data_IF_869980917556
#
_entry.id   IF_869980917556
#
_cell.length_a   1.000
_cell.length_b   1.000
_cell.length_c   1.000
_cell.angle_alpha   90.00
_cell.angle_beta   90.00
_cell.angle_gamma   90.00
#
_symmetry.space_group_name_H-M   'P 1'
#
loop_
_entity.id
_entity.type
_entity.pdbx_description
1 polymer ?
#
# COMPACT_ATOMS: atom_id res chain seq x y z
N UNK A 1 -25.06 8.46 -32.84
CA UNK A 1 -23.98 8.52 -31.54
C UNK A 1 -25.40 7.94 -30.24
N UNK A 2 -25.18 6.71 -30.10
CA UNK A 2 -25.92 6.52 -29.09
C UNK A 2 -26.07 6.80 -27.86
N UNK A 3 -26.43 7.58 -26.85
CA UNK A 3 -26.51 7.89 -25.72
C UNK A 3 -26.75 7.21 -24.79
N UNK A 4 -26.82 5.70 -25.06
CA UNK A 4 -26.85 4.78 -24.28
C UNK A 4 -26.18 4.32 -22.74
N UNK A 5 -27.33 4.69 -22.17
CA UNK A 5 -27.20 4.55 -20.42
C UNK A 5 -26.04 3.13 -20.35
N UNK A 6 -24.87 3.40 -20.22
CA UNK A 6 -23.98 2.68 -20.08
C UNK A 6 -23.60 1.34 -19.41
N UNK A 7 -23.30 0.52 -19.18
CA UNK A 7 -22.67 -0.46 -18.10
C UNK A 7 -23.02 0.01 -16.48
N UNK A 8 -23.65 0.84 -16.28
CA UNK A 8 -23.93 0.77 -14.92
C UNK A 8 -25.39 0.87 -14.30
N UNK A 9 -24.68 -0.66 -13.29
CA UNK A 9 -25.52 -0.96 -12.48
C UNK A 9 -24.10 -1.50 -11.69
N UNK A 10 -23.45 -0.60 -11.19
CA UNK A 10 -22.44 -0.83 -10.24
C UNK A 10 -23.15 -1.48 -8.99
N UNK A 11 -23.00 -2.60 -8.51
CA UNK A 11 -23.67 -3.33 -7.69
C UNK A 11 -23.13 -2.12 -6.54
N UNK A 12 -24.80 -2.19 -5.42
CA UNK A 12 -23.97 -1.28 -4.34
C UNK A 12 -22.69 -1.56 -3.51
N UNK A 13 -21.95 -0.26 -3.64
CA UNK A 13 -20.61 -0.61 -3.02
C UNK A 13 -19.40 -0.68 -3.91
N UNK A 14 -19.66 -0.38 -5.44
CA UNK A 14 -18.36 -0.51 -5.58
C UNK A 14 -18.11 0.64 -6.01
N UNK A 15 -16.79 1.39 -6.02
CA UNK A 15 -15.77 2.23 -6.77
C UNK A 15 -16.19 3.14 -8.21
N UNK A 16 -15.49 3.73 -8.55
CA UNK A 16 -15.66 4.15 -9.84
C UNK A 16 -14.05 2.97 -10.45
N UNK A 17 -14.57 2.48 -11.70
CA UNK A 17 -13.58 2.48 -12.82
C UNK A 17 -12.60 2.96 -12.82
N UNK A 18 -11.27 3.16 -12.48
CA UNK A 18 -10.11 3.98 -12.86
C UNK A 18 -9.20 4.20 -13.80
N UNK A 19 -9.45 2.57 -14.29
CA UNK A 19 -8.61 2.31 -15.57
C UNK A 19 -9.31 1.02 -16.11
N UNK A 20 -9.28 1.22 -17.81
CA UNK A 20 -10.11 0.39 -18.39
C UNK A 20 -9.28 -0.03 -19.68
N UNK A 21 -9.20 -1.62 -19.79
CA UNK A 21 -8.23 -2.20 -20.87
C UNK A 21 -8.92 -3.30 -21.42
N UNK A 22 -8.73 -3.25 -22.95
CA UNK A 22 -8.83 -4.78 -24.18
C UNK A 22 -7.98 -5.54 -23.80
N UNK A 23 -7.41 -6.50 -22.86
CA UNK A 23 -6.45 -7.60 -23.15
C UNK A 23 -6.65 -8.71 -23.65
N UNK A 24 -5.67 -9.30 -24.53
CA UNK A 24 -5.84 -10.72 -25.36
C UNK A 24 -3.96 -11.40 -24.93
N UNK A 25 -4.28 -12.70 -23.97
CA UNK A 25 -3.22 -13.35 -23.92
C UNK A 25 -3.36 -14.19 -25.12
N UNK A 26 -2.21 -14.74 -25.43
CA UNK A 26 -1.94 -15.66 -26.42
C UNK A 26 -2.46 -17.00 -26.04
N UNK A 27 -3.63 -17.53 -26.88
CA UNK A 27 -4.16 -18.74 -26.80
C UNK A 27 -5.64 -18.55 -25.46
N UNK A 28 -6.04 -17.46 -25.37
CA UNK A 28 -6.97 -16.90 -24.79
C UNK A 28 -7.94 -15.61 -25.10
N UNK A 29 -9.58 -16.22 -24.97
CA UNK A 29 -10.01 -14.62 -25.75
C UNK A 29 -9.85 -13.48 -24.93
N UNK A 30 -9.83 -12.25 -25.93
CA UNK A 30 -10.25 -11.07 -25.30
C UNK A 30 -10.41 -10.92 -24.48
N UNK A 31 -10.48 -9.73 -23.50
CA UNK A 31 -11.31 -9.52 -22.32
C UNK A 31 -11.12 -8.03 -21.83
N UNK A 32 -12.00 -7.38 -20.98
CA UNK A 32 -12.03 -6.18 -20.49
C UNK A 32 -11.22 -6.50 -19.49
N UNK A 33 -10.60 -5.86 -18.56
CA UNK A 33 -9.77 -5.33 -17.59
C UNK A 33 -10.29 -4.31 -16.88
N UNK A 34 -9.85 -4.21 -15.52
CA UNK A 34 -10.06 -2.91 -14.84
C UNK A 34 -9.35 -2.69 -13.32
N UNK A 35 -9.21 -1.58 -13.17
CA UNK A 35 -8.76 -1.50 -11.92
C UNK A 35 -9.56 -0.25 -11.61
N UNK A 36 -10.50 -0.71 -10.10
CA UNK A 36 -11.46 0.01 -9.19
C UNK A 36 -10.84 0.05 -7.78
N UNK A 37 -11.62 1.07 -7.15
CA UNK A 37 -10.97 1.40 -6.43
C UNK A 37 -12.04 1.42 -5.06
N UNK A 38 -12.02 -0.12 -4.48
CA UNK A 38 -12.91 -0.36 -3.41
C UNK A 38 -12.94 0.19 -2.14
N UNK A 39 -14.20 1.01 -1.54
CA UNK A 39 -14.31 1.74 -0.36
C UNK A 39 -14.87 0.63 0.84
N UNK A 40 -14.85 -0.28 0.65
CA UNK A 40 -15.66 -1.50 1.94
C UNK A 40 -15.13 -2.88 1.44
N UNK A 41 -14.66 -3.51 2.58
CA UNK A 41 -14.29 -4.84 2.72
C UNK A 41 -13.27 -5.14 2.01
N UNK A 42 -12.35 -4.98 2.09
CA UNK A 42 -10.73 -5.35 1.19
C UNK A 42 -10.14 -5.98 2.46
N UNK A 43 -9.91 -6.00 3.30
CA UNK A 43 -9.81 -6.90 4.55
C UNK A 43 -11.10 -7.80 5.07
N UNK A 44 -10.59 -8.82 5.19
CA UNK A 44 -11.13 -9.75 6.20
C UNK A 44 -11.19 -9.37 7.52
N UNK A 45 -11.71 -9.76 8.42
CA UNK A 45 -11.48 -9.56 9.90
C UNK A 45 -11.02 -10.62 10.51
N UNK A 46 -9.94 -10.19 11.43
CA UNK A 46 -8.70 -10.88 12.46
C UNK A 46 -10.34 -12.14 12.89
N UNK A 47 -9.70 -13.48 12.91
CA UNK A 47 -10.08 -14.77 13.70
C UNK A 47 -10.08 -15.42 14.53
N UNK A 48 -9.92 -16.10 15.30
CA UNK A 48 -9.29 -16.89 16.10
C UNK A 48 -8.82 -16.33 17.28
N UNK A 49 -8.95 -15.15 18.31
CA UNK A 49 -8.34 -14.78 19.00
C UNK A 49 -8.48 -15.12 20.04
N UNK A 50 -6.70 -15.72 20.80
CA UNK A 50 -6.85 -16.49 21.72
C UNK A 50 -5.83 -15.30 22.65
N UNK A 51 -6.83 -15.28 24.24
CA UNK A 51 -6.28 -14.67 25.28
C UNK A 51 -5.82 -15.96 26.42
N UNK A 52 -4.92 -15.19 26.78
CA UNK A 52 -4.22 -16.41 28.25
C UNK A 52 -3.96 -15.16 28.90
N UNK A 53 -3.42 -16.03 30.45
CA UNK A 53 -3.02 -15.28 31.81
C UNK A 53 -1.59 -14.85 31.24
N UNK A 54 -1.40 -13.86 30.72
CA UNK A 54 0.47 -13.24 30.63
C UNK A 54 1.15 -13.37 32.15
N UNK A 55 0.38 -13.69 33.44
CA UNK A 55 1.01 -13.57 34.57
C UNK A 55 1.21 -12.61 35.24
N UNK A 56 2.01 -12.93 36.41
CA UNK A 56 1.99 -11.27 37.62
C UNK A 56 2.65 -10.50 37.06
N UNK A 57 2.57 -9.17 37.81
CA UNK A 57 2.97 -7.84 37.50
C UNK A 57 2.51 -7.29 36.50
N UNK A 58 1.17 -7.33 36.26
CA UNK A 58 0.69 -6.20 35.63
C UNK A 58 -0.72 -5.21 36.55
N UNK A 59 -1.59 -4.76 35.71
CA UNK A 59 -2.61 -3.89 36.71
C UNK A 59 -3.91 -4.62 35.98
N UNK A 60 -4.24 -5.52 35.75
CA UNK A 60 -5.58 -6.32 35.24
C UNK A 60 -6.80 -7.54 36.57
N UNK A 61 -7.43 -6.99 36.58
CA UNK A 61 -8.19 -7.60 37.84
C UNK A 61 -9.48 -7.95 37.54
N UNK A 62 -9.66 -8.91 36.98
CA UNK A 62 -11.24 -9.78 36.74
C UNK A 62 -11.31 -10.36 34.91
N UNK A 63 -12.67 -10.09 34.94
CA UNK A 63 -13.06 -10.79 33.59
C UNK A 63 -13.60 -9.48 32.55
N UNK A 64 -12.62 -10.12 31.36
CA UNK A 64 -12.97 -8.60 30.38
C UNK A 64 -12.65 -9.68 28.94
N UNK A 65 -13.55 -8.79 28.26
CA UNK A 65 -13.86 -9.18 26.70
C UNK A 65 -12.73 -8.56 26.20
N UNK A 66 -11.99 -8.89 24.67
CA UNK A 66 -11.34 -8.56 23.77
C UNK A 66 -11.96 -8.48 22.43
N UNK A 67 -11.63 -7.77 21.51
CA UNK A 67 -12.04 -7.76 20.08
C UNK A 67 -10.62 -7.09 19.82
N UNK A 68 -10.66 -8.00 18.36
CA UNK A 68 -9.31 -6.98 17.05
C UNK A 68 -9.62 -7.07 15.85
N UNK A 69 -9.13 -6.12 15.11
CA UNK A 69 -9.43 -5.32 13.91
C UNK A 69 -8.17 -4.89 13.30
N UNK A 70 -8.44 -5.11 11.97
CA UNK A 70 -7.04 -5.31 11.09
C UNK A 70 -7.25 -4.04 10.67
N UNK A 71 -6.34 -3.15 10.14
CA UNK A 71 -6.05 -2.13 9.72
C UNK A 71 -5.56 -2.30 8.32
N UNK A 72 -6.01 -1.27 7.26
CA UNK A 72 -5.24 -1.67 5.68
C UNK A 72 -4.37 -0.32 5.29
N UNK A 73 -3.76 0.19 6.22
CA UNK A 73 -3.04 1.10 5.88
C UNK A 73 -3.20 3.15 5.61
N UNK A 74 -4.59 2.83 5.25
CA UNK A 74 -5.00 4.09 5.00
C UNK A 74 -6.04 4.70 5.45
N UNK A 75 -6.26 4.29 6.93
CA UNK A 75 -6.77 4.57 7.72
C UNK A 75 -8.67 3.61 7.83
N UNK A 76 -8.50 2.93 6.95
CA UNK A 76 -10.01 1.98 6.94
C UNK A 76 -9.57 0.87 8.10
N UNK A 77 -10.52 0.53 8.83
CA UNK A 77 -10.39 -0.24 9.73
C UNK A 77 -11.41 -1.93 9.70
N UNK A 78 -11.00 -2.64 9.98
CA UNK A 78 -12.45 -3.85 9.68
C UNK A 78 -12.94 -3.90 10.88
N UNK A 79 -14.29 -4.72 10.81
CA UNK A 79 -14.58 -5.05 12.07
C UNK A 79 -14.55 -5.73 13.04
N UNK A 80 -14.64 -6.17 14.22
CA UNK A 80 -14.31 -6.85 15.52
C UNK A 80 -14.85 -8.20 15.53
N UNK A 81 -15.14 -9.08 14.51
CA UNK A 81 -15.86 -10.19 14.59
C UNK A 81 -15.74 -11.14 15.42
N UNK A 82 -14.57 -11.51 16.55
CA UNK A 82 -14.24 -12.66 17.32
C UNK A 82 -14.09 -12.06 18.44
N UNK A 83 -14.79 -11.84 19.47
CA UNK A 83 -14.88 -11.32 20.61
C UNK A 83 -14.73 -12.64 21.80
N UNK A 84 -13.53 -12.55 22.40
CA UNK A 84 -12.96 -13.88 23.74
C UNK A 84 -12.96 -12.92 24.87
N UNK A 85 -13.79 -13.84 25.66
CA UNK A 85 -13.86 -13.56 26.93
C UNK A 85 -13.09 -14.27 28.12
N UNK A 86 -12.08 -13.64 29.00
CA UNK A 86 -11.43 -14.33 29.59
C UNK A 86 -11.09 -13.67 31.54
N UNK A 87 -10.70 -14.44 32.18
CA UNK A 87 -10.49 -13.76 33.64
C UNK A 87 -9.42 -14.01 34.13
N UNK A 88 -8.79 -12.88 34.12
CA UNK A 88 -7.49 -12.52 34.57
C UNK A 88 -7.22 -11.98 35.80
N UNK A 89 -6.52 -13.06 36.73
CA UNK A 89 -6.30 -12.95 38.35
C UNK A 89 -5.97 -11.38 38.37
N UNK A 90 -5.84 -11.11 39.90
CA UNK A 90 -5.81 -9.41 39.86
C UNK A 90 -3.85 -9.18 40.07
N UNK A 91 -3.75 -8.25 39.64
CA UNK A 91 -2.46 -7.68 39.40
C UNK A 91 -1.76 -8.64 38.27
N UNK A 92 -2.52 -9.22 37.30
CA UNK A 92 -2.28 -9.68 35.94
C UNK A 92 -1.80 -8.90 34.49
N UNK A 93 -1.78 -9.55 33.95
CA UNK A 93 -1.53 -9.08 32.06
C UNK A 93 -2.16 -10.37 31.24
N UNK A 94 -2.82 -9.76 30.42
CA UNK A 94 -3.26 -10.74 29.26
C UNK A 94 -2.27 -10.62 28.19
N UNK A 95 -1.93 -11.85 27.81
CA UNK A 95 -1.36 -12.39 26.69
C UNK A 95 -1.93 -12.18 25.61
N UNK A 96 -2.53 -11.94 24.17
CA UNK A 96 -2.98 -11.93 23.37
C UNK A 96 -2.14 -12.71 21.96
N UNK A 97 -2.75 -13.52 21.03
CA UNK A 97 -2.47 -13.79 19.60
C UNK A 97 -3.48 -14.42 18.99
N UNK A 98 -3.45 -14.17 17.44
CA UNK A 98 -4.12 -14.51 16.55
C UNK A 98 -3.30 -14.75 14.97
N UNK A 99 -4.16 -15.41 14.26
CA UNK A 99 -3.42 -15.29 13.05
C UNK A 99 -3.38 -14.16 12.32
N UNK A 100 -2.05 -13.82 11.66
CA UNK A 100 -2.34 -12.70 10.54
C UNK A 100 -3.38 -12.43 8.96
N UNK A 101 -3.92 -11.17 8.90
CA UNK A 101 -4.70 -10.96 8.59
C UNK A 101 -3.65 -10.59 6.78
N UNK A 102 -3.89 -11.13 5.69
CA UNK A 102 -3.34 -11.41 4.53
C UNK A 102 -3.69 -9.49 4.34
N UNK A 103 -2.49 -8.95 3.81
CA UNK A 103 -2.85 -7.24 3.45
C UNK A 103 -2.96 -6.35 4.45
N UNK A 104 -3.07 -6.74 6.30
CA UNK A 104 -3.15 -5.79 6.81
C UNK A 104 -2.14 -5.45 7.08
N UNK A 105 -1.63 -4.03 7.38
CA UNK A 105 -0.36 -3.20 8.13
C UNK A 105 -0.48 -3.11 9.16
N UNK A 106 -1.20 -3.15 10.06
CA UNK A 106 -1.54 -3.44 12.09
C UNK A 106 -2.77 -4.02 12.24
N UNK A 107 -3.05 -3.49 13.59
CA UNK A 107 -4.09 -3.93 14.19
C UNK A 107 -4.41 -3.12 15.35
N UNK A 108 -5.59 -3.23 15.66
CA UNK A 108 -5.78 -2.18 16.92
C UNK A 108 -6.54 -3.45 17.89
N UNK A 109 -6.37 -3.58 18.85
CA UNK A 109 -7.07 -4.04 20.21
C UNK A 109 -8.18 -3.81 20.82
N UNK A 110 -8.99 -3.84 21.37
CA UNK A 110 -9.87 -3.54 22.02
C UNK A 110 -10.38 -4.11 23.43
N UNK A 111 -11.23 -3.65 24.23
CA UNK A 111 -11.57 -4.44 25.60
C UNK A 111 -12.12 -3.80 26.30
N UNK A 112 -13.35 -4.30 27.24
CA UNK A 112 -14.02 -4.14 28.03
C UNK A 112 -13.47 -3.56 29.01
N UNK A 113 -14.41 -3.00 30.35
CA UNK A 113 -13.79 -3.08 31.88
C UNK A 113 -13.59 -4.00 32.08
N UNK A 114 -13.26 -4.42 33.30
CA UNK A 114 -13.48 -5.27 34.23
C UNK A 114 -14.90 -5.94 34.94
N UNK A 115 -15.80 -6.62 34.20
CA UNK A 115 -17.10 -7.09 34.33
C UNK A 115 -17.35 -7.85 32.91
N UNK A 116 -18.88 -8.11 33.02
CA UNK A 116 -19.08 -9.13 31.72
C UNK A 116 -19.69 -8.08 30.80
N UNK A 117 -20.07 -6.89 31.14
CA UNK A 117 -20.57 -6.14 29.95
C UNK A 117 -20.13 -4.83 30.02
N UNK A 118 -19.81 -3.82 28.96
CA UNK A 118 -19.10 -2.47 28.77
C UNK A 118 -18.87 -1.95 27.28
N UNK A 119 -18.49 -0.85 26.77
CA UNK A 119 -17.91 -0.38 25.94
C UNK A 119 -16.56 -1.21 25.34
N UNK A 120 -16.57 -1.39 24.34
CA UNK A 120 -14.96 -1.69 23.60
C UNK A 120 -14.41 -0.57 23.54
N UNK A 121 -13.18 -0.38 24.20
CA UNK A 121 -12.09 0.53 24.22
C UNK A 121 -10.90 0.40 23.90
N UNK A 122 -9.77 0.75 22.81
CA UNK A 122 -8.96 0.97 22.29
C UNK A 122 -7.99 0.72 23.41
N UNK A 123 -6.97 -0.12 23.18
CA UNK A 123 -5.71 -0.16 24.75
C UNK A 123 -4.44 -0.12 23.83
N UNK A 124 -4.13 -0.02 22.73
CA UNK A 124 -2.90 -0.09 22.13
C UNK A 124 -3.10 1.65 21.59
N UNK A 125 -2.15 2.51 21.58
CA UNK A 125 -1.99 3.87 21.78
C UNK A 125 -1.54 3.87 20.10
N UNK A 126 -0.82 2.69 19.44
CA UNK A 126 -0.42 2.71 18.12
C UNK A 126 -0.90 1.03 17.17
N UNK A 127 -0.83 1.41 15.86
CA UNK A 127 -0.44 -0.04 15.35
C UNK A 127 -0.42 -1.31 15.47
N UNK A 128 -0.62 -2.12 16.19
CA UNK A 128 0.61 -3.46 16.43
C UNK A 128 0.57 -3.96 14.77
N UNK A 129 1.81 -4.03 14.71
CA UNK A 129 2.48 -4.79 13.16
C UNK A 129 2.69 -6.30 13.93
N UNK A 130 2.86 -6.82 14.79
CA UNK A 130 3.28 -8.23 15.31
C UNK A 130 1.39 -8.69 15.47
N UNK A 131 1.34 -10.07 15.24
CA UNK A 131 0.48 -11.36 15.61
C UNK A 131 0.15 -11.40 17.05
N UNK A 132 0.89 -10.56 18.24
CA UNK A 132 0.69 -10.95 19.71
C UNK A 132 0.33 -9.46 20.03
N UNK A 133 0.08 -9.14 21.41
CA UNK A 133 0.12 -7.81 21.98
C UNK A 133 -0.33 -8.36 23.62
N UNK A 134 0.36 -7.71 24.29
CA UNK A 134 0.40 -8.02 25.85
C UNK A 134 -0.30 -6.77 26.70
N UNK A 135 -1.54 -7.11 26.85
CA UNK A 135 -2.05 -5.78 27.35
C UNK A 135 -2.32 -5.71 28.90
N UNK A 136 -1.57 -4.71 29.28
CA UNK A 136 -1.29 -4.22 30.52
C UNK A 136 -1.67 -3.15 31.00
N UNK A 137 -2.87 -2.63 30.30
CA UNK A 137 -3.49 -1.19 30.17
C UNK A 137 -4.82 -1.39 31.31
N UNK A 138 -4.49 -0.55 32.83
CA UNK A 138 -5.50 0.06 33.20
C UNK A 138 -6.73 0.35 32.80
N UNK A 139 -8.32 -0.10 33.29
CA UNK A 139 -9.37 0.33 32.56
C UNK A 139 -9.80 2.03 32.64
N UNK A 140 -9.22 2.65 33.24
CA UNK A 140 -9.04 4.12 33.21
C UNK A 140 -7.77 4.63 32.62
N UNK A 141 -7.14 3.88 31.65
CA UNK A 141 -6.36 4.75 30.76
C UNK A 141 -6.71 4.19 29.44
N UNK A 142 -7.88 3.44 29.05
CA UNK A 142 -8.26 2.80 27.46
C UNK A 142 -8.22 4.05 26.66
N UNK A 143 -7.97 4.20 25.80
CA UNK A 143 -8.47 4.89 24.94
C UNK A 143 -9.88 5.16 24.41
N UNK A 144 -10.45 6.23 24.47
CA UNK A 144 -11.89 6.73 24.12
C UNK A 144 -12.16 6.36 22.45
N UNK A 145 -11.87 5.52 22.27
CA UNK A 145 -12.48 5.02 20.51
C UNK A 145 -12.72 3.58 20.63
N UNK A 146 -14.20 3.41 20.56
CA UNK A 146 -14.87 2.56 19.90
C UNK A 146 -14.46 1.19 18.51
N UNK A 147 -15.18 0.40 18.98
CA UNK A 147 -14.77 -0.45 17.66
C UNK A 147 -15.49 0.01 16.32
N UNK A 148 -15.23 -0.52 15.38
CA UNK A 148 -15.81 0.22 13.81
C UNK A 148 -17.26 -0.77 14.15
N UNK A 149 -18.46 0.37 13.65
CA UNK A 149 -19.77 -0.46 13.12
C UNK A 149 -19.69 -1.04 12.04
N UNK A 150 -18.82 -0.76 10.46
CA UNK A 150 -18.75 -1.23 9.85
C UNK A 150 -17.24 -1.52 9.14
N UNK A 151 -16.73 -2.63 8.35
CA UNK A 151 -15.55 -2.47 8.12
C UNK A 151 -15.65 -1.43 6.43
N UNK A 152 -14.63 -0.54 7.02
CA UNK A 152 -14.00 0.77 6.49
C UNK A 152 -13.11 0.72 5.57
N UNK A 153 -12.24 -0.44 5.62
CA UNK A 153 -11.18 -0.97 5.05
C UNK A 153 -11.45 -1.09 3.36
N UNK A 154 -10.01 -0.18 2.70
CA UNK A 154 -10.02 0.45 1.48
C UNK A 154 -9.02 -0.81 0.21
N UNK A 155 -9.17 -0.99 -0.62
CA UNK A 155 -8.20 -1.10 -1.90
C UNK A 155 -8.39 -0.90 -3.40
N UNK A 156 -7.47 -1.20 -4.07
CA UNK A 156 -7.66 -1.45 -5.79
C UNK A 156 -7.71 -2.82 -5.64
N UNK A 157 -8.69 -3.17 -6.68
CA UNK A 157 -9.34 -4.15 -7.20
C UNK A 157 -8.70 -4.26 -8.80
N UNK A 158 -8.33 -5.31 -9.30
CA UNK A 158 -8.12 -6.04 -10.72
C UNK A 158 -8.84 -6.66 -10.98
N UNK A 159 -9.85 -6.45 -11.79
CA UNK A 159 -11.14 -7.16 -12.40
C UNK A 159 -10.63 -7.64 -13.81
N UNK A 160 -11.33 -8.82 -13.88
CA UNK A 160 -11.78 -8.98 -15.29
C UNK A 160 -12.95 -9.01 -15.94
N UNK A 161 -13.44 -8.29 -16.66
CA UNK A 161 -14.95 -7.53 -16.89
C UNK A 161 -15.33 -8.08 -17.75
N UNK A 162 -16.19 -9.63 -17.59
CA UNK A 162 -17.05 -10.06 -18.97
C UNK A 162 -18.31 -9.31 -19.09
N UNK A 163 -18.66 -9.29 -19.93
CA UNK A 163 -19.90 -8.67 -20.53
C UNK A 163 -21.06 -9.32 -20.37
N UNK A 164 -22.48 -9.09 -19.75
CA UNK A 164 -22.55 -7.91 -19.17
C UNK A 164 -22.71 -7.40 -18.35
N UNK A 165 -22.33 -8.20 -17.42
CA UNK A 165 -21.94 -8.19 -15.65
C UNK A 165 -20.76 -8.45 -15.53
N UNK A 166 -20.19 -8.09 -14.32
CA UNK A 166 -19.25 -8.83 -13.24
C UNK A 166 -19.53 -8.67 -12.08
N UNK A 167 -18.78 -9.41 -11.19
CA UNK A 167 -18.53 -9.90 -9.57
C UNK A 167 -17.45 -10.18 -9.39
N UNK A 168 -17.77 -10.54 -7.40
CA UNK A 168 -16.20 -10.64 -6.90
C UNK A 168 -15.75 -12.09 -7.44
N UNK A 169 -16.11 -12.85 -7.85
CA UNK A 169 -15.33 -13.88 -8.33
C UNK A 169 -14.31 -13.99 -9.85
N UNK A 170 -14.90 -12.10 -10.61
CA UNK A 170 -14.04 -11.55 -11.83
C UNK A 170 -12.52 -10.94 -11.11
N UNK A 171 -12.45 -11.06 -9.60
CA UNK A 171 -11.46 -10.25 -9.14
C UNK A 171 -10.05 -11.17 -9.58
N UNK A 172 -9.63 -10.72 -10.38
CA UNK A 172 -7.94 -11.42 -10.83
C UNK A 172 -7.17 -11.00 -9.35
N UNK A 173 -6.82 -9.98 -8.76
CA UNK A 173 -6.35 -9.87 -7.52
C UNK A 173 -6.67 -8.92 -6.84
N UNK A 174 -6.52 -8.65 -5.24
CA UNK A 174 -6.12 -6.82 -4.81
C UNK A 174 -4.96 -6.42 -4.54
N UNK A 175 -5.34 -5.12 -3.84
CA UNK A 175 -4.17 -4.58 -3.58
C UNK A 175 -4.28 -3.79 -2.60
N UNK A 176 -3.99 -3.20 -1.46
CA UNK A 176 -4.20 -2.30 -0.51
C UNK A 176 -4.00 -0.42 -1.04
N UNK A 177 -5.04 0.19 -0.32
CA UNK A 177 -5.39 1.46 -0.42
C UNK A 177 -3.79 1.99 -0.86
N UNK A 178 -4.12 3.18 -1.05
CA UNK A 178 -2.42 4.65 -1.18
C UNK A 178 -2.64 4.53 0.16
N UNK A 179 -1.07 4.53 0.95
CA UNK A 179 -0.58 4.81 1.81
C UNK A 179 -1.00 6.52 2.65
N UNK A 180 -1.79 6.96 2.98
CA UNK A 180 -1.77 7.96 3.88
C UNK A 180 -0.59 8.66 4.48
N UNK A 181 0.17 9.85 4.19
CA UNK A 181 -0.58 11.25 3.84
C UNK A 181 0.13 11.75 2.59
N UNK A 182 -0.92 11.55 1.77
CA UNK A 182 -0.41 12.17 0.74
C UNK A 182 -1.14 13.54 0.70
N UNK A 183 -0.76 14.32 1.85
CA UNK A 183 -1.09 15.49 2.01
C UNK A 183 -1.10 16.26 0.95
N UNK A 184 -2.52 16.68 0.16
CA UNK A 184 -3.16 17.00 -0.84
C UNK A 184 -3.78 15.60 -2.26
N UNK A 185 -4.00 14.81 -1.32
CA UNK A 185 -5.30 14.04 -1.60
C UNK A 185 -6.73 14.78 -0.84
N UNK A 186 -7.10 15.42 -1.31
CA UNK A 186 -8.87 15.46 -0.80
C UNK A 186 -9.35 14.73 0.46
N UNK A 187 -8.97 15.00 1.44
CA UNK A 187 -9.39 13.85 2.97
C UNK A 187 -10.53 12.84 2.68
N UNK A 188 -10.55 11.47 3.19
CA UNK A 188 -11.79 11.04 3.33
C UNK A 188 -13.12 11.08 3.00
N UNK A 189 -13.41 10.64 2.05
CA UNK A 189 -14.99 10.51 1.61
C UNK A 189 -15.62 11.81 0.70
N UNK A 190 -14.75 12.60 -0.01
CA UNK A 190 -14.72 13.37 -1.15
C UNK A 190 -15.52 12.41 -2.59
N UNK A 191 -16.60 11.72 -2.40
CA UNK A 191 -17.24 10.98 -3.72
C UNK A 191 -16.74 12.48 -4.63
N UNK A 192 -15.92 11.49 -5.52
CA UNK A 192 -15.37 12.52 -6.75
C UNK A 192 -15.75 13.97 -7.07
N UNK A 193 -15.04 15.30 -6.73
CA UNK A 193 -15.73 16.19 -6.79
C UNK A 193 -16.16 16.84 -7.96
N UNK A 194 -17.24 16.48 -7.33
CA UNK A 194 -18.70 17.22 -7.41
C UNK A 194 -18.82 18.28 -6.56
N UNK A 195 -17.93 19.83 -7.04
CA UNK A 195 -17.61 20.92 -5.55
C UNK A 195 -19.42 21.40 -5.82
N UNK A 196 -20.16 21.08 -4.77
CA UNK A 196 -20.91 21.51 -3.83
C UNK A 196 -21.05 22.88 -4.02
N UNK A 197 -20.34 23.38 -4.29
CA UNK A 197 -19.42 25.11 -4.08
C UNK A 197 -19.15 25.78 -5.30
N UNK A 198 -20.52 26.54 -5.83
CA UNK A 198 -20.54 27.79 -6.70
C UNK A 198 -20.01 28.66 -6.33
N UNK A 199 -18.77 28.90 -6.84
CA UNK A 199 -18.05 29.63 -7.16
C UNK A 199 -18.03 30.21 -8.61
N UNK A 200 -18.96 31.13 -8.69
CA UNK A 200 -19.37 31.36 -10.24
C UNK A 200 -18.15 32.50 -11.39
N UNK A 201 -16.53 32.31 -10.87
CA UNK A 201 -15.92 32.94 -11.14
C UNK A 201 -14.68 32.15 -11.34
N UNK A 202 -14.12 31.21 -12.50
CA UNK A 202 -12.89 30.69 -12.94
C UNK A 202 -12.91 28.99 -13.03
N UNK A 203 -13.64 29.27 -14.61
CA UNK A 203 -13.28 28.22 -15.60
C UNK A 203 -12.17 27.54 -15.87
N UNK A 204 -11.86 26.90 -15.40
CA UNK A 204 -9.92 26.27 -15.64
C UNK A 204 -10.90 24.89 -16.34
N UNK A 205 -11.05 24.84 -17.69
CA UNK A 205 -11.11 23.82 -18.57
C UNK A 205 -10.17 22.56 -17.99
N UNK A 206 -10.80 21.14 -18.24
CA UNK A 206 -10.07 20.46 -17.67
C UNK A 206 -8.76 19.99 -18.91
N UNK A 207 -7.81 20.33 -18.34
CA UNK A 207 -6.21 19.94 -19.48
C UNK A 207 -5.82 18.43 -19.93
N UNK A 208 -6.25 18.37 -21.55
CA UNK A 208 -5.45 17.67 -21.43
C UNK A 208 -4.47 16.22 -21.44
N UNK A 209 -4.13 16.36 -20.03
CA UNK A 209 -3.53 15.73 -18.87
C UNK A 209 -4.09 15.15 -18.26
N UNK A 210 -5.50 14.73 -18.05
CA UNK A 210 -6.17 14.19 -17.16
C UNK A 210 -6.56 13.92 -16.08
N UNK A 211 -6.33 15.05 -15.59
CA UNK A 211 -6.32 14.76 -14.26
C UNK A 211 -7.12 16.26 -13.43
N UNK A 212 -7.83 16.29 -12.62
CA UNK A 212 -8.15 17.73 -11.57
C UNK A 212 -6.78 18.26 -11.12
N UNK A 213 -6.27 19.25 -11.44
CA UNK A 213 -5.36 19.98 -10.80
C UNK A 213 -5.41 20.01 -8.96
N UNK A 214 -5.09 19.16 -8.32
CA UNK A 214 -5.08 19.27 -7.06
C UNK A 214 -5.37 17.14 -6.72
N UNK A 215 -5.54 16.65 -7.44
CA UNK A 215 -5.66 15.37 -6.98
C UNK A 215 -4.78 14.10 -7.70
N UNK A 216 -3.41 14.93 -7.24
CA UNK A 216 -2.15 13.72 -7.50
C UNK A 216 -2.09 12.65 -6.74
N UNK A 217 -3.20 11.64 -6.56
CA UNK A 217 -3.07 10.34 -6.56
C UNK A 217 -3.05 9.73 -7.48
N UNK A 218 -1.62 9.08 -7.92
CA UNK A 218 -1.12 8.54 -8.96
C UNK A 218 -2.09 7.91 -9.74
N UNK A 219 -2.74 8.09 -10.56
CA UNK A 219 -3.96 6.74 -11.02
C UNK A 219 -3.01 5.78 -11.31
N UNK A 220 -3.92 4.52 -11.00
CA UNK A 220 -3.24 3.21 -11.21
C UNK A 220 -3.49 3.11 -12.75
N UNK A 221 -2.38 2.50 -13.59
CA UNK A 221 -2.19 2.94 -15.51
C UNK A 221 -2.07 0.71 -15.04
N UNK A 222 -2.50 0.69 -16.42
CA UNK A 222 -2.10 -0.99 -16.85
C UNK A 222 -1.68 -0.93 -18.50
N UNK A 223 -0.43 -1.03 -18.21
CA UNK A 223 1.05 -1.41 -19.71
C UNK A 223 0.61 -2.37 -20.49
N UNK A 224 0.30 -2.75 -21.55
CA UNK A 224 0.14 -3.91 -22.05
C UNK A 224 1.53 -4.42 -22.88
N UNK A 225 1.94 -5.53 -22.52
CA UNK A 225 2.71 -6.47 -23.29
C UNK A 225 2.54 -7.24 -24.00
N UNK A 226 2.90 -8.61 -25.01
CA UNK A 226 2.83 -9.67 -25.77
C UNK A 226 2.90 -10.82 -24.20
N UNK A 227 1.10 -10.94 -24.11
CA UNK A 227 1.00 -12.06 -23.07
C UNK A 227 1.29 -11.51 -21.18
N UNK A 228 1.31 -10.33 -20.99
CA UNK A 228 1.24 -9.25 -19.54
C UNK A 228 0.77 -8.25 -19.77
N UNK A 229 0.58 -7.96 -18.78
CA UNK A 229 -0.20 -6.42 -18.15
C UNK A 229 0.97 -6.12 -17.02
N UNK A 230 1.20 -4.57 -17.36
CA UNK A 230 2.11 -4.16 -15.95
C UNK A 230 0.85 -3.42 -15.14
N UNK A 231 0.96 -3.14 -13.96
CA UNK A 231 -0.10 -2.75 -13.46
C UNK A 231 1.13 -1.89 -12.47
N UNK A 232 0.85 -0.51 -12.52
CA UNK A 232 1.49 0.83 -11.93
C UNK A 232 0.48 1.27 -10.88
N UNK A 233 0.44 0.79 -9.87
CA UNK A 233 -0.93 0.86 -8.97
C UNK A 233 -0.73 2.81 -8.60
N UNK A 234 0.23 3.25 -7.89
CA UNK A 234 0.14 4.81 -7.68
C UNK A 234 0.43 4.69 -6.46
N UNK A 235 0.26 3.68 -5.52
CA UNK A 235 0.14 3.27 -4.19
C UNK A 235 1.45 3.26 -3.37
N UNK A 236 2.37 3.87 -3.62
CA UNK A 236 3.61 3.32 -3.35
C UNK A 236 4.23 1.72 -3.37
N UNK A 237 3.12 1.06 -4.16
CA UNK A 237 3.53 -0.71 -3.89
C UNK A 237 4.45 -0.95 -5.32
N UNK A 238 5.16 -1.68 -5.48
CA UNK A 238 5.99 -1.91 -6.60
C UNK A 238 4.75 -2.30 -7.79
N UNK A 239 5.53 -2.06 -8.86
CA UNK A 239 4.63 -2.38 -10.09
C UNK A 239 4.41 -4.09 -10.04
N UNK A 240 3.39 -4.60 -10.77
CA UNK A 240 3.00 -6.10 -10.92
C UNK A 240 2.52 -6.48 -12.12
N UNK A 241 2.93 -7.53 -12.77
CA UNK A 241 3.15 -7.98 -13.93
C UNK A 241 1.84 -9.12 -13.54
N UNK A 242 0.83 -9.03 -14.31
CA UNK A 242 -0.38 -10.27 -14.98
C UNK A 242 -0.66 -10.43 -15.77
N UNK A 243 -1.33 -11.94 -16.13
CA UNK A 243 -1.61 -12.28 -17.47
C UNK A 243 -3.26 -12.10 -17.26
N UNK A 244 -3.84 -11.86 -16.12
CA UNK A 244 -5.05 -11.92 -16.11
C UNK A 244 -5.91 -12.83 -15.69
N UNK A 245 -5.38 -14.36 -14.85
CA UNK A 245 -5.57 -15.18 -14.50
C UNK A 245 -5.81 -15.25 -13.07
N UNK A 246 -6.09 -15.74 -12.23
CA UNK A 246 -6.45 -15.47 -10.86
C UNK A 246 -4.88 -16.49 -10.38
N UNK A 247 -4.14 -15.49 -9.80
CA UNK A 247 -2.91 -16.34 -9.49
C UNK A 247 -1.58 -16.31 -10.17
N UNK A 248 -2.00 -15.38 -11.57
CA UNK A 248 -1.00 -14.96 -12.59
C UNK A 248 -0.15 -13.37 -12.32
N UNK A 249 -1.06 -12.72 -11.04
CA UNK A 249 -0.52 -11.74 -10.93
C UNK A 249 0.48 -11.72 -9.52
N UNK A 250 2.05 -11.21 -10.24
CA UNK A 250 3.19 -11.24 -9.24
C UNK A 250 3.74 -10.17 -9.25
N UNK A 251 4.58 -9.66 -8.34
CA UNK A 251 5.05 -8.47 -8.07
C UNK A 251 6.14 -8.69 -8.84
N UNK A 252 6.69 -7.25 -9.56
CA UNK A 252 7.63 -7.07 -10.45
C UNK A 252 8.85 -6.91 -9.79
N UNK A 253 9.73 -8.04 -9.89
CA UNK A 253 10.96 -7.49 -8.88
C UNK A 253 12.22 -6.63 -10.35
N UNK A 254 12.70 -5.79 -9.71
CA UNK A 254 13.64 -4.95 -10.69
C UNK A 254 14.65 -5.82 -10.65
N UNK A 255 14.93 -6.53 -11.69
CA UNK A 255 16.39 -7.38 -11.53
C UNK A 255 17.48 -6.58 -12.13
N UNK A 256 17.21 -5.44 -12.56
CA UNK A 256 18.35 -4.79 -13.09
C UNK A 256 19.26 -4.43 -12.18
N UNK A 257 20.04 -5.19 -12.18
CA UNK A 257 21.55 -4.99 -11.77
C UNK A 257 22.62 -4.21 -13.21
N UNK A 258 22.41 -2.67 -12.40
CA UNK A 258 23.39 -1.89 -13.48
C UNK A 258 24.46 -1.84 -13.58
N UNK A 259 24.77 -2.60 -14.83
CA UNK A 259 25.98 -2.29 -15.12
C UNK A 259 26.49 -0.95 -15.41
N UNK A 260 27.69 -0.67 -14.76
CA UNK A 260 28.80 0.36 -14.80
C UNK A 260 30.19 -0.13 -15.45
N UNK A 261 30.87 0.58 -16.81
CA UNK A 261 31.59 0.12 -17.35
C UNK A 261 32.85 -0.10 -16.02
N UNK A 262 33.64 -1.01 -15.98
CA UNK A 262 35.21 -0.84 -15.42
C UNK A 262 35.97 0.29 -15.33
N UNK A 263 36.75 0.91 -14.56
CA UNK A 263 37.94 1.90 -15.02
C UNK A 263 38.60 0.83 -15.96
N UNK A 264 38.92 1.96 -17.09
CA UNK A 264 40.40 1.29 -18.08
C UNK A 264 41.05 2.52 -18.40
N UNK A 265 42.43 1.70 -18.31
CA UNK A 265 43.81 2.99 -18.39
C UNK A 265 43.90 3.72 -19.15
N UNK A 266 44.06 4.91 -19.34
CA UNK A 266 44.64 5.59 -20.46
C UNK A 266 43.58 5.56 -21.76
N UNK A 267 42.39 5.49 -21.05
CA UNK A 267 40.83 5.84 -21.69
C UNK A 267 40.09 6.92 -22.06
N UNK A 268 39.94 7.47 -23.27
CA UNK A 268 39.05 8.49 -23.05
C UNK A 268 37.40 8.60 -22.27
N UNK A 269 37.37 9.59 -21.75
CA UNK A 269 36.15 9.64 -21.00
C UNK A 269 35.49 11.21 -21.50
N UNK A 270 33.79 11.19 -21.44
CA UNK A 270 33.21 12.68 -21.93
C UNK A 270 32.58 12.62 -20.48
N UNK A 271 32.41 14.11 -20.12
CA UNK A 271 31.70 14.47 -18.96
C UNK A 271 30.15 13.88 -18.57
N UNK A 272 29.68 13.07 -17.95
CA UNK A 272 28.57 12.31 -17.99
C UNK A 272 28.85 10.64 -17.52
N UNK A 273 30.09 10.44 -17.94
CA UNK A 273 30.73 9.09 -18.10
C UNK A 273 30.08 8.47 -16.79
N UNK A 274 30.08 7.51 -16.09
CA UNK A 274 29.49 6.62 -15.26
C UNK A 274 30.74 5.68 -14.96
N UNK A 275 31.16 4.87 -13.87
CA UNK A 275 32.03 3.74 -14.09
C UNK A 275 31.88 3.63 -11.98
N UNK A 276 32.08 2.08 -12.09
CA UNK A 276 31.85 1.69 -11.13
C UNK A 276 33.25 1.05 -10.74
N UNK A 277 33.79 1.11 -9.27
CA UNK A 277 34.97 0.73 -8.43
C UNK A 277 34.62 0.66 -6.95
N UNK A 278 35.05 -0.71 -6.43
CA UNK A 278 34.63 -0.96 -5.50
C UNK A 278 33.52 -0.86 -4.38
N UNK A 279 32.30 -1.00 -5.51
CA UNK A 279 30.84 -0.84 -4.87
C UNK A 279 30.38 0.89 -4.65
N UNK A 280 31.06 1.83 -5.18
CA UNK A 280 31.30 3.28 -5.32
C UNK A 280 30.94 3.29 -6.97
N UNK A 281 29.87 3.96 -7.52
CA UNK A 281 29.39 4.68 -8.40
C UNK A 281 29.84 5.74 -8.71
N UNK A 282 30.92 6.20 -9.73
CA UNK A 282 31.35 7.61 -10.19
C UNK A 282 31.17 8.19 -11.50
N UNK A 283 30.49 9.26 -11.91
CA UNK A 283 30.56 10.23 -12.57
C UNK A 283 31.93 11.23 -13.05
N UNK A 284 31.78 11.34 -14.17
CA UNK A 284 33.24 12.36 -14.56
C UNK A 284 32.46 13.45 -14.66
N UNK A 285 32.92 14.28 -13.93
CA UNK A 285 32.28 15.93 -13.79
C UNK A 285 33.04 16.55 -14.84
N UNK A 286 33.98 15.94 -15.12
CA UNK A 286 35.20 16.88 -16.69
C UNK A 286 35.58 15.44 -17.18
N UNK A 287 35.37 15.72 -18.02
CA UNK A 287 35.93 14.73 -19.32
C UNK A 287 37.50 14.77 -20.01
N UNK A 288 37.87 13.42 -20.20
CA UNK A 288 39.02 13.48 -20.51
C UNK A 288 39.87 12.55 -20.76
N UNK A 289 41.09 11.97 -20.31
CA UNK A 289 41.91 10.74 -20.79
C UNK A 289 42.52 10.03 -18.91
N UNK A 290 41.84 9.33 -19.11
CA UNK A 290 42.28 8.27 -17.62
C UNK A 290 43.74 8.08 -17.42
N UNK A 291 44.21 7.89 -16.33
CA UNK A 291 45.44 8.12 -15.83
C UNK A 291 46.27 6.25 -16.64
N UNK A 292 47.13 6.39 -16.63
CA UNK A 292 47.61 4.99 -16.98
C UNK A 292 48.05 3.86 -15.98
N UNK A 293 47.76 4.27 -14.50
CA UNK A 293 47.51 3.59 -13.47
C UNK A 293 46.32 4.47 -12.43
N UNK A 294 45.54 3.48 -12.14
CA UNK A 294 44.31 4.30 -10.99
C UNK A 294 44.87 4.92 -10.40
N UNK A 295 44.71 5.98 -9.63
CA UNK A 295 44.04 6.71 -8.27
C UNK A 295 44.29 6.24 -7.35
N UNK A 296 44.36 6.77 -6.49
CA UNK A 296 43.44 6.51 -4.67
C UNK A 296 42.23 7.04 -4.94
N UNK A 297 41.36 6.10 -5.58
CA UNK A 297 39.16 7.23 -5.58
C UNK A 297 38.80 7.55 -4.08
N UNK A 298 38.34 8.70 -4.01
CA UNK A 298 37.71 8.77 -2.58
C UNK A 298 36.53 8.41 -2.84
N UNK A 299 36.02 7.74 -1.57
CA UNK A 299 34.92 6.94 -1.18
C UNK A 299 33.82 7.71 -0.49
N UNK A 300 33.78 9.09 -0.27
CA UNK A 300 33.17 9.65 0.58
C UNK A 300 31.86 10.11 -0.59
N UNK A 301 30.89 10.00 -0.30
CA UNK A 301 29.98 10.42 -1.17
C UNK A 301 30.10 12.69 -1.89
N UNK A 302 30.35 12.93 -3.13
CA UNK A 302 30.53 13.61 -3.46
C UNK A 302 31.65 14.36 -3.69
N UNK A 303 32.85 13.83 -3.18
CA UNK A 303 34.24 13.85 -3.15
C UNK A 303 34.60 13.36 -4.57
N UNK A 304 35.93 14.68 -4.95
CA UNK A 304 36.53 14.30 -6.49
C UNK A 304 37.77 13.81 -6.25
N UNK A 305 38.29 13.16 -7.21
CA UNK A 305 39.10 12.09 -7.65
C UNK A 305 39.89 12.77 -8.76
N UNK A 306 41.30 12.95 -9.48
CA UNK A 306 41.71 13.94 -10.43
C UNK A 306 42.34 12.18 -10.87
N UNK A 307 41.62 11.66 -12.04
CA UNK A 307 42.39 10.45 -12.48
C UNK A 307 42.92 10.75 -14.21
N UNK A 308 44.08 11.37 -14.36
CA UNK A 308 44.48 11.74 -16.20
C UNK A 308 44.11 13.18 -15.44
N UNK A 309 43.58 13.24 -16.79
CA UNK A 309 42.76 14.41 -17.13
C UNK A 309 41.41 14.20 -16.94
N UNK A 310 40.41 13.28 -16.19
CA UNK A 310 39.59 13.12 -15.66
C UNK A 310 39.29 13.77 -14.64
N UNK A 311 37.92 14.13 -13.76
CA UNK A 311 37.73 14.44 -12.39
C UNK A 311 36.72 13.56 -12.13
N UNK A 312 36.46 12.65 -11.43
CA UNK A 312 35.67 12.11 -11.24
C UNK A 312 34.80 12.20 -9.61
N UNK A 313 33.60 12.26 -9.45
CA UNK A 313 32.97 12.57 -8.11
C UNK A 313 31.75 11.37 -7.69
N UNK A 314 32.20 10.95 -6.61
CA UNK A 314 31.49 9.58 -5.92
C UNK A 314 30.10 10.02 -5.54
#
# INVERSE_FOLDING_TARGET
MSTGTGPQNAAAGWGQITELFLFQASGLPANYYGLIKSNFGFLASPTLLVVADGGAGGVLNGTYTWGITALDGAGGETLDTWLTTFAIPAGHKASLSWPAVPLATGYNIYRTAAGPVGAFLKVNSSPITATSYVDNIADGSRINTTTPLFNSTQGVWFFKLPLPTYSLSDVVTNFPADLPPIVGDGGIGGRGGGGIGGGTTGSQPPTSSGGVSGNISPIPQIMQFVNKMILILGNGYAPYQSDGTSGGTTALTNTFVASYPARTNSSPQVTGDLMALAGVLYKASQGGTTAAAPPAFNTALGQSTADGTVIWVS
#
